data_IF_604071557041
#
_entry.id   IF_604071557041
#
_cell.length_a   1.000
_cell.length_b   1.000
_cell.length_c   1.000
_cell.angle_alpha   90.00
_cell.angle_beta   90.00
_cell.angle_gamma   90.00
#
_symmetry.space_group_name_H-M   'P 1'
#
loop_
_entity.id
_entity.type
_entity.pdbx_description
1 polymer ?
#
# COMPACT_ATOMS: atom_id res chain seq x y z
N UNK A 1 22.44 15.16 -63.11
CA UNK A 1 22.62 16.29 -61.90
C UNK A 1 21.00 16.40 -61.47
N UNK A 2 19.78 16.43 -62.35
CA UNK A 2 18.89 17.05 -62.13
C UNK A 2 17.81 16.23 -61.36
N UNK A 3 18.21 14.63 -61.57
CA UNK A 3 17.06 13.58 -60.83
C UNK A 3 17.63 13.69 -59.16
N UNK A 4 19.01 13.76 -59.05
CA UNK A 4 19.14 13.75 -57.39
C UNK A 4 18.46 14.73 -56.71
N UNK A 5 18.47 15.92 -57.24
CA UNK A 5 17.81 17.11 -56.48
C UNK A 5 16.62 16.23 -56.46
N UNK A 6 15.79 16.06 -57.46
CA UNK A 6 13.90 15.35 -57.12
C UNK A 6 14.17 13.96 -56.55
N UNK A 7 15.27 13.33 -56.47
CA UNK A 7 15.23 12.13 -55.89
C UNK A 7 15.17 12.37 -54.29
N UNK A 8 16.00 13.54 -53.53
CA UNK A 8 16.24 14.36 -52.55
C UNK A 8 15.13 14.65 -52.21
N UNK A 9 14.26 15.80 -53.06
CA UNK A 9 12.99 16.47 -52.28
C UNK A 9 12.48 15.85 -52.13
N UNK A 10 11.58 14.70 -52.69
CA UNK A 10 11.20 13.79 -52.86
C UNK A 10 10.92 12.82 -51.48
N UNK A 11 12.24 12.59 -50.97
CA UNK A 11 12.65 12.18 -49.46
C UNK A 11 12.42 13.10 -48.61
N UNK A 12 13.09 14.32 -48.28
CA UNK A 12 12.43 15.58 -47.62
C UNK A 12 11.20 15.24 -47.21
N UNK A 13 9.82 15.59 -48.48
CA UNK A 13 9.03 15.38 -48.47
C UNK A 13 8.06 14.43 -47.61
N UNK A 14 8.89 13.28 -47.84
CA UNK A 14 8.42 12.12 -47.35
C UNK A 14 8.51 11.84 -45.95
N UNK A 15 9.92 12.58 -45.58
CA UNK A 15 10.04 12.65 -43.58
C UNK A 15 9.04 13.17 -42.69
N UNK A 16 8.92 14.76 -43.95
CA UNK A 16 8.18 16.21 -43.35
C UNK A 16 6.55 15.58 -43.14
N UNK A 17 5.96 14.91 -44.05
CA UNK A 17 4.38 13.68 -43.72
C UNK A 17 4.27 13.06 -42.59
N UNK A 18 5.64 12.28 -42.09
CA UNK A 18 5.81 11.35 -41.19
C UNK A 18 6.30 12.24 -39.76
N UNK A 19 6.92 13.67 -39.35
CA UNK A 19 7.25 14.38 -38.17
C UNK A 19 6.12 14.60 -37.46
N UNK A 20 5.21 14.40 -37.69
CA UNK A 20 4.03 14.86 -36.76
C UNK A 20 3.27 13.13 -35.65
N UNK A 21 3.84 12.10 -35.84
CA UNK A 21 3.28 10.82 -35.22
C UNK A 21 4.73 9.84 -34.57
N UNK A 22 5.03 11.15 -33.71
CA UNK A 22 6.32 10.33 -32.99
C UNK A 22 5.75 9.06 -31.94
N UNK A 23 5.24 8.09 -32.45
CA UNK A 23 5.15 7.01 -31.61
C UNK A 23 5.87 5.67 -32.46
N UNK A 24 7.05 6.18 -31.46
CA UNK A 24 8.52 4.89 -32.09
C UNK A 24 8.32 3.46 -31.97
N UNK A 25 7.26 2.81 -32.88
CA UNK A 25 7.12 1.76 -32.91
C UNK A 25 8.22 0.72 -32.88
N UNK A 26 9.06 0.57 -31.79
CA UNK A 26 10.19 -0.53 -31.99
C UNK A 26 9.25 -1.95 -32.47
N UNK A 27 10.10 -2.55 -33.93
CA UNK A 27 9.64 -3.22 -34.46
C UNK A 27 10.83 -4.43 -34.11
N UNK A 28 10.63 -5.47 -33.32
CA UNK A 28 11.46 -6.75 -33.03
C UNK A 28 10.69 -7.90 -34.21
N UNK A 29 11.40 -7.73 -35.00
CA UNK A 29 11.66 -8.86 -35.88
C UNK A 29 10.73 -10.31 -35.38
N UNK A 30 9.79 -10.42 -34.97
CA UNK A 30 9.20 -11.76 -34.68
C UNK A 30 7.87 -11.40 -35.55
N UNK A 31 7.60 -11.50 -36.70
CA UNK A 31 6.17 -11.22 -37.34
C UNK A 31 6.05 -12.74 -38.02
N UNK A 32 5.25 -13.63 -37.76
CA UNK A 32 4.31 -13.93 -38.23
C UNK A 32 2.93 -14.54 -37.41
N UNK A 33 2.43 -14.32 -37.94
CA UNK A 33 1.03 -14.77 -36.94
C UNK A 33 0.66 -14.22 -34.91
N UNK A 34 0.73 -13.55 -34.93
CA UNK A 34 0.12 -12.76 -33.42
C UNK A 34 -1.05 -11.80 -34.02
N UNK A 35 -2.21 -12.37 -34.22
CA UNK A 35 -3.14 -11.75 -34.57
C UNK A 35 -3.41 -10.10 -33.78
N UNK A 36 -3.67 -9.45 -34.88
CA UNK A 36 -3.92 -7.96 -34.10
C UNK A 36 -5.04 -7.49 -33.19
N UNK A 37 -5.71 -8.35 -32.70
CA UNK A 37 -6.73 -8.77 -31.91
C UNK A 37 -6.06 -8.73 -30.36
N UNK A 38 -4.64 -9.54 -30.34
CA UNK A 38 -4.07 -10.17 -29.10
C UNK A 38 -3.25 -8.76 -28.79
N UNK A 39 -2.47 -8.26 -29.75
CA UNK A 39 -1.46 -7.05 -29.56
C UNK A 39 -2.60 -5.55 -29.12
N UNK A 40 -3.33 -5.67 -29.27
CA UNK A 40 -4.23 -4.49 -28.95
C UNK A 40 -4.50 -5.03 -27.77
N UNK A 41 -5.38 -6.18 -27.11
CA UNK A 41 -5.31 -6.56 -25.82
C UNK A 41 -3.81 -6.04 -25.17
N UNK A 42 -2.77 -7.18 -25.45
CA UNK A 42 -1.52 -6.35 -24.74
C UNK A 42 -1.48 -5.15 -24.72
N UNK A 43 -1.65 -4.51 -25.32
CA UNK A 43 -0.98 -2.91 -25.49
C UNK A 43 -1.72 -2.01 -24.98
N UNK A 44 -3.43 -2.32 -24.84
CA UNK A 44 -4.96 -1.72 -24.63
C UNK A 44 -5.73 -2.13 -23.46
N UNK A 45 -5.28 -3.54 -23.39
CA UNK A 45 -6.10 -4.25 -22.40
C UNK A 45 -5.81 -3.86 -21.08
N UNK A 46 -5.71 -3.68 -20.52
CA UNK A 46 -5.88 -3.47 -18.82
C UNK A 46 -6.23 -5.05 -18.41
N UNK A 47 -5.24 -5.52 -18.46
CA UNK A 47 -5.45 -7.28 -18.03
C UNK A 47 -6.54 -7.08 -17.03
N UNK A 48 -7.86 -7.76 -17.14
CA UNK A 48 -8.82 -7.71 -15.81
C UNK A 48 -8.32 -8.67 -15.14
N UNK A 49 -7.59 -7.74 -13.60
CA UNK A 49 -7.21 -9.35 -12.61
C UNK A 49 -8.37 -10.33 -12.52
N UNK A 50 -7.73 -11.19 -12.75
CA UNK A 50 -8.72 -12.40 -12.58
C UNK A 50 -9.02 -12.46 -10.64
N UNK A 51 -9.82 -11.98 -10.46
CA UNK A 51 -10.44 -11.88 -9.34
C UNK A 51 -10.43 -13.38 -8.70
N UNK A 52 -8.91 -13.42 -8.17
CA UNK A 52 -8.57 -15.16 -7.06
C UNK A 52 -9.70 -15.03 -5.94
N UNK A 53 -9.75 -16.15 -5.81
CA UNK A 53 -10.66 -16.59 -4.18
C UNK A 53 -10.13 -15.88 -3.00
N UNK A 54 -8.82 -15.25 -3.58
CA UNK A 54 -7.80 -14.96 -2.07
C UNK A 54 -8.27 -13.45 -2.38
N UNK A 55 -8.59 -12.93 -3.17
CA UNK A 55 -9.28 -11.70 -2.65
C UNK A 55 -10.78 -11.68 -2.24
N UNK A 56 -11.27 -12.02 -2.18
CA UNK A 56 -12.02 -11.99 -0.62
C UNK A 56 -11.24 -11.86 0.78
N UNK A 57 -10.32 -12.91 0.90
CA UNK A 57 -9.50 -12.69 2.48
C UNK A 57 -8.70 -11.62 2.35
N UNK A 58 -8.45 -10.91 1.39
CA UNK A 58 -7.33 -9.86 1.35
C UNK A 58 -7.54 -8.12 2.42
N UNK A 59 -9.24 -8.00 2.70
CA UNK A 59 -9.64 -6.95 3.34
C UNK A 59 -9.63 -7.53 4.81
N UNK A 60 -10.16 -8.34 5.22
CA UNK A 60 -10.07 -8.45 6.40
C UNK A 60 -8.23 -8.87 6.85
N UNK A 61 -8.18 -9.15 6.17
CA UNK A 61 -6.43 -9.54 6.52
C UNK A 61 -5.30 -8.08 5.98
N UNK A 62 -6.00 -7.01 5.37
CA UNK A 62 -5.13 -6.15 5.60
C UNK A 62 -5.50 -5.19 6.99
N UNK A 63 -6.89 -5.24 7.40
CA UNK A 63 -7.95 -5.13 8.37
C UNK A 63 -6.82 -5.54 9.76
N UNK A 64 -6.58 -6.69 10.10
CA UNK A 64 -5.95 -7.67 11.12
C UNK A 64 -4.60 -7.17 10.75
N UNK A 65 -4.10 -6.71 9.46
CA UNK A 65 -2.16 -6.70 9.16
C UNK A 65 -2.17 -5.03 10.05
N UNK A 66 -3.06 -4.05 10.05
CA UNK A 66 -3.06 -3.03 10.25
C UNK A 66 -3.15 -3.01 12.00
N UNK A 67 -4.14 -3.72 12.58
CA UNK A 67 -3.78 -3.54 13.71
C UNK A 67 -2.59 -4.39 14.80
N UNK A 68 -2.45 -5.25 14.01
CA UNK A 68 -1.05 -6.27 14.31
C UNK A 68 -0.12 -4.99 14.20
N UNK A 69 -0.19 -4.06 12.99
CA UNK A 69 1.32 -3.02 13.00
C UNK A 69 1.14 -1.78 14.29
N UNK A 70 0.21 -1.65 14.92
CA UNK A 70 0.16 -1.24 16.21
C UNK A 70 0.10 -1.55 17.30
N UNK A 71 0.20 -2.67 17.43
CA UNK A 71 0.46 -3.67 18.36
C UNK A 71 1.85 -3.56 18.28
N UNK A 72 2.89 -3.71 17.01
CA UNK A 72 3.94 -3.65 17.25
C UNK A 72 4.55 -2.60 17.57
N UNK A 73 4.11 -1.72 16.81
CA UNK A 73 4.60 0.02 17.16
C UNK A 73 4.78 -0.19 19.29
N UNK A 74 3.42 -0.30 19.65
CA UNK A 74 3.32 0.17 20.86
C UNK A 74 4.47 -0.61 22.21
N UNK A 75 4.74 -2.19 21.69
CA UNK A 75 5.91 -2.88 21.64
C UNK A 75 7.25 -2.46 21.33
N UNK A 76 7.33 -2.24 20.19
CA UNK A 76 8.95 -1.99 19.71
C UNK A 76 9.27 -0.19 20.17
N UNK A 77 8.35 0.51 20.31
CA UNK A 77 9.26 1.94 20.07
C UNK A 77 9.50 2.48 21.95
N UNK A 78 9.30 2.17 22.70
CA UNK A 78 9.57 2.22 24.20
C UNK A 78 11.00 1.74 24.39
N UNK A 79 11.30 0.38 23.33
CA UNK A 79 12.58 -0.68 23.66
C UNK A 79 13.32 0.01 22.50
N UNK A 80 13.21 0.43 21.32
CA UNK A 80 14.17 0.78 20.30
C UNK A 80 14.36 1.73 20.78
N UNK A 81 13.57 3.33 20.84
CA UNK A 81 13.50 4.54 20.55
C UNK A 81 13.28 4.81 21.71
N UNK A 82 13.13 4.71 23.02
CA UNK A 82 13.03 4.82 24.16
C UNK A 82 11.84 6.58 24.64
N UNK A 83 11.00 6.31 23.47
CA UNK A 83 9.93 7.01 23.56
C UNK A 83 8.31 6.20 23.70
N UNK A 84 7.16 7.21 24.43
CA UNK A 84 6.17 6.56 24.20
C UNK A 84 5.24 7.53 24.36
N UNK A 85 5.54 8.37 23.00
CA UNK A 85 4.70 9.61 22.83
C UNK A 85 3.99 9.26 21.52
N UNK A 86 3.01 9.45 21.47
CA UNK A 86 1.79 9.01 20.72
C UNK A 86 2.31 8.70 18.77
N UNK A 87 2.66 10.13 18.67
CA UNK A 87 3.21 10.69 17.29
C UNK A 87 4.17 9.99 16.72
N UNK A 88 4.99 9.18 17.71
CA UNK A 88 6.33 8.80 17.17
C UNK A 88 5.76 6.54 17.12
N UNK A 89 4.96 6.35 17.77
CA UNK A 89 4.12 5.13 17.36
C UNK A 89 3.17 5.34 16.36
N UNK A 90 2.82 6.55 16.07
CA UNK A 90 1.87 6.19 15.12
C UNK A 90 2.60 6.06 13.66
N UNK A 91 4.09 6.77 13.77
CA UNK A 91 4.66 7.10 12.68
C UNK A 91 5.04 5.62 12.10
N UNK A 92 5.77 5.06 13.63
CA UNK A 92 6.59 3.54 13.70
C UNK A 92 5.17 2.36 12.92
N UNK A 93 4.18 2.58 13.47
CA UNK A 93 3.27 1.86 12.82
C UNK A 93 2.49 1.90 11.40
N UNK A 94 2.77 3.23 11.02
CA UNK A 94 3.01 3.68 9.39
C UNK A 94 4.00 2.77 8.59
N UNK A 95 5.27 2.85 9.08
CA UNK A 95 6.30 1.63 8.88
C UNK A 95 6.26 0.79 8.50
N UNK A 96 5.70 0.15 9.73
CA UNK A 96 5.07 -1.36 9.58
C UNK A 96 3.85 -2.14 9.07
N UNK A 97 3.14 -0.86 8.74
CA UNK A 97 1.77 -1.31 7.59
C UNK A 97 2.79 -1.39 6.24
N UNK A 98 3.88 -0.54 6.15
CA UNK A 98 4.38 -0.56 4.41
C UNK A 98 5.28 -1.79 4.74
N UNK A 99 5.75 -2.16 5.45
CA UNK A 99 6.37 -3.51 5.64
C UNK A 99 5.30 -5.07 5.18
N UNK A 100 4.59 -4.99 5.98
CA UNK A 100 3.47 -5.93 6.14
C UNK A 100 3.18 -5.83 4.83
N UNK A 101 2.54 -4.45 4.33
CA UNK A 101 1.83 -4.88 2.80
C UNK A 101 2.93 -5.33 1.89
N UNK A 102 4.19 -5.43 1.94
CA UNK A 102 5.16 -6.06 1.26
C UNK A 102 5.20 -7.47 1.30
N UNK A 103 5.51 -7.39 2.59
CA UNK A 103 5.50 -9.32 3.15
C UNK A 103 4.29 -9.87 2.62
N UNK A 104 3.06 -9.66 2.89
CA UNK A 104 1.96 -10.06 2.85
C UNK A 104 1.31 -9.78 1.34
N UNK A 105 2.02 -9.15 0.49
CA UNK A 105 1.47 -8.67 -0.98
C UNK A 105 0.24 -8.27 -1.61
N UNK A 106 0.07 -7.16 -0.18
CA UNK A 106 -1.60 -5.80 -0.39
C UNK A 106 -1.23 -5.16 -1.27
N UNK A 107 -1.79 -5.18 -1.95
CA UNK A 107 -2.07 -4.65 -2.78
C UNK A 107 -3.11 -3.19 -3.64
N UNK A 108 -3.44 -2.38 -4.19
CA UNK A 108 -4.35 -1.17 -4.57
C UNK A 108 -4.43 -0.72 -2.96
N UNK A 109 -5.25 0.85 -3.06
CA UNK A 109 -5.50 1.72 -2.47
C UNK A 109 -6.76 1.29 -1.28
N UNK A 110 -7.88 0.14 -1.46
CA UNK A 110 -8.68 -0.08 -0.51
C UNK A 110 -8.10 -0.90 0.39
N UNK A 111 -6.98 -1.83 0.30
CA UNK A 111 -6.38 -2.72 1.18
C UNK A 111 -5.45 -1.54 2.29
N UNK A 112 -4.62 -0.84 1.76
CA UNK A 112 -4.16 0.43 2.59
C UNK A 112 -5.31 0.69 3.56
N UNK A 113 -6.27 1.74 3.12
CA UNK A 113 -7.64 1.76 3.74
C UNK A 113 -7.70 1.58 4.95
N UNK A 114 -8.23 -0.27 4.84
CA UNK A 114 -8.28 -1.72 5.54
C UNK A 114 -6.91 -0.88 6.39
N UNK A 115 -5.80 -1.43 6.16
CA UNK A 115 -5.01 -1.29 6.88
C UNK A 115 -4.80 0.48 7.86
N UNK A 116 -5.18 1.56 7.34
CA UNK A 116 -4.78 2.20 8.03
C UNK A 116 -6.75 2.33 9.13
N UNK A 117 -7.62 1.81 8.57
CA UNK A 117 -8.88 1.92 9.35
C UNK A 117 -8.25 0.28 10.70
N UNK A 118 -7.96 -0.23 10.27
CA UNK A 118 -6.94 -1.35 11.66
C UNK A 118 -6.37 -0.71 12.58
N UNK A 119 -5.31 0.15 11.88
CA UNK A 119 -4.35 1.03 13.00
C UNK A 119 -5.77 1.79 13.64
N UNK A 120 -6.41 2.52 13.29
CA UNK A 120 -7.43 3.38 13.81
C UNK A 120 -8.12 2.67 14.95
N UNK A 121 -8.62 1.64 15.03
CA UNK A 121 -9.48 0.52 15.42
C UNK A 121 -8.75 0.38 17.14
N UNK A 122 -7.16 -0.11 16.11
CA UNK A 122 -6.38 -0.31 17.33
C UNK A 122 -6.20 0.62 18.44
N UNK A 123 -5.42 1.95 17.51
CA UNK A 123 -5.96 2.93 18.64
C UNK A 123 -6.76 3.24 19.78
N UNK A 124 -8.15 3.24 19.30
CA UNK A 124 -8.73 3.80 19.83
C UNK A 124 -10.04 2.52 20.53
N UNK A 125 -9.38 1.33 20.63
CA UNK A 125 -9.84 0.28 21.22
C UNK A 125 -8.75 -0.75 22.26
N UNK A 126 -7.89 -0.56 21.91
CA UNK A 126 -6.49 -1.51 22.57
C UNK A 126 -6.72 -1.34 24.13
N UNK A 127 -6.71 -0.15 24.68
CA UNK A 127 -6.96 -0.10 26.25
C UNK A 127 -7.89 -0.89 26.73
N UNK A 128 -9.30 -1.11 25.88
CA UNK A 128 -10.49 -1.91 26.89
C UNK A 128 -9.69 -3.15 26.49
N UNK A 129 -9.26 -4.02 25.64
CA UNK A 129 -8.49 -5.41 25.91
C UNK A 129 -8.10 -5.01 26.77
N UNK A 130 -6.90 -4.43 27.35
CA UNK A 130 -5.92 -4.20 28.80
C UNK A 130 -6.95 -3.93 29.77
N UNK A 131 -7.71 -3.16 29.78
CA UNK A 131 -9.11 -3.17 30.96
C UNK A 131 -9.65 -4.84 31.20
N UNK A 132 -9.81 -5.23 30.57
CA UNK A 132 -10.60 -6.63 30.61
C UNK A 132 -9.39 -7.93 30.98
N UNK A 133 -8.20 -7.45 30.56
CA UNK A 133 -7.34 -8.87 31.05
C UNK A 133 -5.66 -8.20 31.17
N UNK A 134 -5.62 -7.41 32.26
CA UNK A 134 -4.89 -6.27 32.34
C UNK A 134 -3.58 -7.59 32.78
N UNK A 135 -3.64 -8.58 33.28
CA UNK A 135 -2.65 -9.95 33.66
C UNK A 135 -2.09 -10.12 32.19
N UNK A 136 -2.96 -11.04 31.50
CA UNK A 136 -2.35 -10.89 30.47
C UNK A 136 -1.36 -10.09 29.28
N UNK A 137 -2.08 -8.55 29.73
CA UNK A 137 -0.99 -7.70 28.49
C UNK A 137 -0.35 -7.35 29.79
N UNK A 138 0.34 -7.73 30.78
CA UNK A 138 1.29 -7.71 31.53
C UNK A 138 2.33 -8.53 30.60
N UNK A 139 2.10 -9.87 30.97
CA UNK A 139 3.07 -10.69 29.96
C UNK A 139 3.81 -10.49 28.72
N UNK A 140 2.42 -9.64 27.75
CA UNK A 140 3.29 -9.36 26.26
C UNK A 140 3.66 -7.53 25.91
N UNK A 141 3.48 -7.23 27.12
CA UNK A 141 3.74 -5.65 27.39
C UNK A 141 4.51 -5.65 28.95
N UNK A 142 5.67 -4.62 28.69
CA UNK A 142 5.37 -4.37 30.15
C UNK A 142 4.33 -3.37 30.99
N UNK A 143 4.72 -4.16 32.31
CA UNK A 143 3.89 -4.20 33.36
C UNK A 143 3.78 -2.12 33.57
N UNK A 144 4.55 -1.66 33.39
CA UNK A 144 4.24 0.25 33.69
C UNK A 144 3.62 0.65 32.61
N UNK A 145 3.39 0.05 31.16
CA UNK A 145 2.82 0.64 30.46
C UNK A 145 1.55 0.08 30.27
N UNK A 146 1.33 -0.88 31.05
CA UNK A 146 -0.28 -1.68 31.57
C UNK A 146 -1.08 -0.55 32.61
N UNK A 147 0.20 -0.28 33.53
CA UNK A 147 -0.58 0.72 34.64
C UNK A 147 -0.65 1.90 34.12
N UNK A 148 -0.10 2.30 32.97
CA UNK A 148 -0.15 3.83 32.50
C UNK A 148 -1.43 4.14 31.76
N UNK A 149 -1.80 2.94 30.91
CA UNK A 149 -2.92 2.57 30.03
C UNK A 149 -4.25 2.56 31.24
N UNK A 150 -4.22 1.76 32.30
CA UNK A 150 -5.19 1.72 33.24
C UNK A 150 -5.37 3.27 33.64
N UNK A 151 -4.24 4.24 33.96
CA UNK A 151 -4.56 4.91 34.57
C UNK A 151 -4.68 5.84 33.79
N UNK A 152 -4.54 6.20 32.57
CA UNK A 152 -4.90 7.06 31.53
C UNK A 152 -6.44 7.05 30.45
N UNK A 153 -6.53 5.77 30.69
CA UNK A 153 -7.88 5.47 29.98
C UNK A 153 -9.09 4.82 30.61
N UNK A 154 -10.24 5.38 30.46
CA UNK A 154 -11.35 4.81 30.84
C UNK A 154 -12.05 3.33 30.39
N UNK A 155 -12.75 1.87 31.08
CA UNK A 155 -13.27 0.76 30.13
C UNK A 155 -14.17 1.30 29.42
N UNK A 156 -14.41 0.30 28.80
CA UNK A 156 -15.70 0.33 27.69
C UNK A 156 -15.82 1.70 26.95
N UNK A 157 -14.26 2.18 26.92
CA UNK A 157 -14.90 3.95 25.96
C UNK A 157 -13.99 3.70 24.45
N UNK A 158 -14.52 4.30 23.79
CA UNK A 158 -13.22 4.64 22.33
C UNK A 158 -12.63 6.14 22.88
N UNK A 159 -11.45 6.09 22.63
CA UNK A 159 -10.34 6.45 23.08
C UNK A 159 -10.33 7.61 21.49
N UNK A 160 -11.17 8.20 20.96
CA UNK A 160 -11.03 9.35 20.08
C UNK A 160 -10.58 10.06 20.23
N UNK A 161 -9.89 10.82 21.72
CA UNK A 161 -9.09 12.03 21.48
C UNK A 161 -7.93 11.61 21.41
N UNK A 162 -6.72 10.38 21.03
CA UNK A 162 -5.90 9.97 20.42
C UNK A 162 -5.52 10.46 19.05
N UNK A 163 -7.10 10.72 18.31
CA UNK A 163 -7.26 10.59 16.73
C UNK A 163 -7.51 12.39 16.24
N UNK A 164 -7.94 13.29 16.86
CA UNK A 164 -8.03 14.50 16.65
C UNK A 164 -7.55 15.48 17.91
N UNK A 165 -6.54 16.35 17.10
CA UNK A 165 -6.24 17.35 18.31
C UNK A 165 -7.15 18.61 18.98
#
# INVERSE_FOLDING_TARGET
MLDHQKIFAARLERIASHAGNTNATLHIGMADQLPQAALKRAVLGKARPRKSGLALLSLPLALASGAVAWVWAQWSVPVLLQSQELWVALLASGVMVLLLRLVIGLRGPLTLAMQLIGVALAVAGLHNAVHLWPEAFAMLFSPDWVQEVLATTRPMSLSLGALLP
#
